data_IF_453208289634
#
_entry.id   IF_453208289634
#
_cell.length_a   1.000
_cell.length_b   1.000
_cell.length_c   1.000
_cell.angle_alpha   90.00
_cell.angle_beta   90.00
_cell.angle_gamma   90.00
#
_symmetry.space_group_name_H-M   'P 1'
#
loop_
_entity.id
_entity.type
_entity.pdbx_description
1 polymer ?
#
# COMPACT_ATOMS: atom_id res chain seq x y z
N UNK A 1 1.44 -7.86 14.94
CA UNK A 1 2.70 -7.18 14.09
C UNK A 1 2.42 -6.95 12.90
N UNK A 2 2.80 -5.60 12.24
CA UNK A 2 2.93 -5.35 10.74
C UNK A 2 4.59 -4.88 9.82
N UNK A 3 4.86 -5.15 8.73
CA UNK A 3 5.72 -4.80 8.15
C UNK A 3 5.55 -3.38 7.52
N UNK A 4 6.36 -2.53 6.88
CA UNK A 4 6.25 -1.44 6.36
C UNK A 4 6.97 -0.58 5.31
N UNK A 5 6.71 -0.38 4.29
CA UNK A 5 8.11 0.23 3.76
C UNK A 5 7.25 1.55 2.89
N UNK A 6 7.99 2.54 3.24
CA UNK A 6 8.09 4.02 2.49
C UNK A 6 7.68 4.13 1.18
N UNK A 7 7.03 5.26 0.36
CA UNK A 7 7.27 5.59 -0.67
C UNK A 7 8.28 6.06 -0.97
N UNK A 8 9.16 5.44 -2.39
CA UNK A 8 10.47 6.04 -2.79
C UNK A 8 10.59 7.31 -3.41
N UNK A 9 9.43 8.29 -3.53
CA UNK A 9 9.28 9.16 -4.54
C UNK A 9 9.17 10.61 -3.73
N UNK A 10 9.54 11.52 -3.79
CA UNK A 10 9.30 13.23 -3.47
C UNK A 10 7.69 13.70 -3.67
N UNK A 11 7.26 13.39 -4.52
CA UNK A 11 5.90 13.80 -4.70
C UNK A 11 4.66 13.00 -3.74
N UNK A 12 5.24 11.98 -3.34
CA UNK A 12 3.95 10.96 -2.32
C UNK A 12 5.01 10.34 -0.83
N UNK A 13 5.87 11.22 -0.62
CA UNK A 13 6.73 11.26 0.71
C UNK A 13 6.19 10.52 1.69
N UNK A 14 4.94 11.22 2.30
CA UNK A 14 4.13 10.88 3.31
C UNK A 14 3.22 9.46 3.43
N UNK A 15 3.55 8.65 2.10
CA UNK A 15 3.03 8.01 1.68
C UNK A 15 3.50 6.34 2.33
N UNK A 16 3.01 5.72 2.95
CA UNK A 16 3.59 4.38 3.37
C UNK A 16 2.40 3.28 3.05
N UNK A 17 3.23 2.08 2.92
CA UNK A 17 2.54 0.34 2.24
C UNK A 17 2.94 -0.29 3.71
N UNK A 18 1.63 -0.58 4.21
CA UNK A 18 1.64 -1.53 5.74
C UNK A 18 1.33 -2.67 4.93
N UNK A 19 1.60 -3.86 5.73
CA UNK A 19 1.46 -5.51 5.21
C UNK A 19 1.74 -6.36 6.70
N UNK A 20 -0.14 -6.91 6.96
CA UNK A 20 0.05 -7.69 8.53
C UNK A 20 0.97 -8.82 8.30
N UNK A 21 1.57 -9.00 9.58
CA UNK A 21 2.94 -9.33 9.65
C UNK A 21 2.04 -10.67 10.71
N UNK A 22 1.36 -10.60 11.79
CA UNK A 22 0.68 -10.98 13.00
C UNK A 22 -0.64 -10.74 13.50
N UNK A 23 -1.52 -11.49 13.38
CA UNK A 23 -3.14 -11.41 13.54
C UNK A 23 -2.86 -11.34 15.21
N UNK A 24 -2.86 -10.10 16.14
CA UNK A 24 -3.07 -10.62 17.97
C UNK A 24 -4.68 -10.93 17.71
N UNK A 25 -5.51 -10.79 16.67
CA UNK A 25 -6.71 -10.58 17.24
C UNK A 25 -8.03 -10.96 15.96
N UNK A 26 -7.58 -12.04 14.80
CA UNK A 26 -8.31 -12.11 14.06
C UNK A 26 -9.70 -13.27 14.38
N UNK A 27 -10.60 -13.27 13.80
CA UNK A 27 -11.42 -14.36 14.25
C UNK A 27 -11.34 -15.62 13.42
N UNK A 28 -11.82 -16.72 14.06
CA UNK A 28 -11.31 -18.26 13.24
C UNK A 28 -11.28 -18.31 11.53
N UNK A 29 -11.58 -17.46 10.76
CA UNK A 29 -11.81 -17.44 9.14
C UNK A 29 -10.74 -16.39 8.89
N UNK A 30 -10.09 -15.13 9.20
CA UNK A 30 -8.78 -14.63 8.89
C UNK A 30 -7.41 -15.03 8.93
N UNK A 31 -7.58 -15.96 7.95
CA UNK A 31 -6.01 -16.90 7.30
C UNK A 31 -5.52 -15.75 6.85
N UNK A 32 -5.72 -14.58 6.01
CA UNK A 32 -4.27 -13.72 5.34
C UNK A 32 -3.92 -13.30 5.89
N UNK A 33 -3.68 -11.97 4.98
CA UNK A 33 -3.16 -10.69 5.08
C UNK A 33 -3.54 -10.01 4.47
N UNK A 34 -2.99 -8.59 5.14
CA UNK A 34 -3.92 -7.13 4.17
C UNK A 34 -2.54 -6.27 3.70
N UNK A 35 -2.75 -6.11 2.77
CA UNK A 35 -1.77 -4.48 2.54
C UNK A 35 -2.16 -3.45 1.97
N UNK A 36 -2.47 -2.19 3.20
CA UNK A 36 -2.77 -1.25 2.63
C UNK A 36 -1.47 -0.31 2.49
N UNK A 37 -2.11 0.82 2.13
CA UNK A 37 -1.28 2.22 1.55
C UNK A 37 -2.33 3.41 1.89
N UNK A 38 -1.21 4.43 3.29
CA UNK A 38 -1.62 5.31 3.85
C UNK A 38 -1.14 6.68 3.43
N UNK A 39 -1.57 7.54 3.25
CA UNK A 39 -0.94 9.11 3.15
C UNK A 39 -1.24 9.32 5.05
N UNK A 40 -0.04 9.84 5.30
CA UNK A 40 0.29 9.88 7.15
C UNK A 40 0.22 11.71 7.28
N UNK A 41 0.09 12.23 6.17
CA UNK A 41 -0.10 13.66 5.83
C UNK A 41 0.94 14.12 6.76
N UNK A 42 2.44 14.28 6.36
CA UNK A 42 2.99 14.51 7.09
C UNK A 42 3.20 15.98 7.35
N UNK A 43 3.34 16.79 6.14
CA UNK A 43 3.16 18.50 6.49
C UNK A 43 1.61 18.78 6.19
N UNK A 44 0.76 17.93 6.54
CA UNK A 44 -0.61 18.63 6.26
C UNK A 44 -1.80 19.07 7.88
N UNK A 45 -2.63 18.58 7.78
CA UNK A 45 -3.37 19.03 8.88
C UNK A 45 -4.74 18.17 8.46
N UNK A 46 -4.96 17.11 7.46
CA UNK A 46 -5.75 16.29 7.70
C UNK A 46 -5.61 15.01 8.49
N UNK A 47 -4.35 14.66 8.36
CA UNK A 47 -3.84 13.41 9.37
C UNK A 47 -3.79 12.17 8.72
N UNK A 48 -3.10 11.21 9.13
CA UNK A 48 -3.37 9.91 8.56
C UNK A 48 -4.67 9.04 7.81
N UNK A 49 -4.31 8.48 6.79
CA UNK A 49 -5.78 8.09 6.04
C UNK A 49 -5.45 6.94 5.54
N UNK A 50 -6.23 6.16 5.23
CA UNK A 50 -6.03 4.97 4.49
C UNK A 50 -6.40 5.43 2.94
N UNK A 51 -5.54 4.72 1.93
CA UNK A 51 -5.82 5.10 0.26
C UNK A 51 -6.66 3.90 -0.27
N UNK A 52 -5.84 2.91 0.13
CA UNK A 52 -6.50 1.97 -0.69
C UNK A 52 -6.04 0.32 0.73
N UNK A 53 -6.96 -1.08 0.15
CA UNK A 53 -6.41 -2.20 0.81
C UNK A 53 -6.62 -3.26 -0.29
N UNK A 54 -6.16 -4.47 0.11
CA UNK A 54 -6.00 -5.55 -0.99
C UNK A 54 -5.64 -6.85 0.25
N UNK A 55 -6.27 -7.27 -0.21
CA UNK A 55 -6.56 -8.81 0.91
C UNK A 55 -5.53 -10.01 0.17
N UNK A 56 -4.43 -10.38 1.04
CA UNK A 56 -3.85 -11.56 0.58
C UNK A 56 -3.98 -12.73 1.02
N UNK A 57 -3.91 -14.11 0.28
CA UNK A 57 -4.09 -15.33 0.76
C UNK A 57 -2.92 -16.09 1.71
N UNK A 58 -1.87 -15.24 1.86
CA UNK A 58 -0.58 -15.08 3.07
C UNK A 58 -0.45 -13.91 3.60
N UNK A 59 0.23 -14.17 4.82
CA UNK A 59 0.87 -12.95 5.85
C UNK A 59 1.98 -12.72 5.37
N UNK A 60 2.16 -10.86 5.67
CA UNK A 60 3.54 -10.29 5.03
C UNK A 60 4.76 -10.55 6.22
N UNK A 61 5.88 -11.07 5.77
CA UNK A 61 6.88 -11.20 6.52
C UNK A 61 8.12 -10.20 6.20
N UNK A 62 8.25 -9.32 4.87
CA UNK A 62 8.67 -8.42 4.63
C UNK A 62 8.06 -7.23 3.41
N UNK A 63 8.50 -6.09 3.62
CA UNK A 63 8.00 -5.40 2.65
C UNK A 63 8.83 -4.47 2.06
N UNK A 64 9.08 -4.27 0.60
CA UNK A 64 9.97 -2.80 0.24
C UNK A 64 9.07 -2.45 -1.16
N UNK A 65 9.51 -1.19 -1.28
CA UNK A 65 9.14 -0.27 -2.29
C UNK A 65 10.44 0.47 -2.88
N UNK A 66 10.37 -0.13 -4.49
CA UNK A 66 11.18 0.38 -5.34
C UNK A 66 10.81 1.03 -6.09
N UNK A 67 11.90 2.91 -6.46
CA UNK A 67 11.50 3.47 -7.64
C UNK A 67 11.89 2.51 -8.93
N UNK A 68 10.71 3.14 -10.07
CA UNK A 68 11.57 2.49 -11.04
C UNK A 68 11.74 3.67 -11.81
N UNK A 69 12.79 4.78 -11.04
CA UNK A 69 13.42 6.00 -12.13
C UNK A 69 14.60 5.46 -12.86
N UNK A 70 14.65 5.74 -14.23
CA UNK A 70 15.57 5.43 -15.16
C UNK A 70 15.47 4.12 -16.05
N UNK A 71 14.01 3.21 -15.08
CA UNK A 71 13.92 1.97 -16.36
C UNK A 71 12.35 2.53 -17.04
N UNK A 72 12.85 1.81 -18.27
CA UNK A 72 11.93 2.11 -19.31
C UNK A 72 10.57 1.81 -18.76
N UNK A 73 10.40 0.91 -17.61
CA UNK A 73 9.14 0.61 -16.79
C UNK A 73 8.55 1.76 -16.25
N UNK A 74 8.96 2.99 -15.84
CA UNK A 74 8.91 4.25 -15.74
C UNK A 74 7.70 4.70 -15.62
N UNK A 75 7.43 4.83 -17.19
CA UNK A 75 5.84 5.17 -17.59
C UNK A 75 4.88 4.73 -17.24
N UNK A 76 5.11 3.22 -17.14
CA UNK A 76 4.16 3.13 -16.85
C UNK A 76 3.61 2.24 -15.62
N UNK A 77 4.54 2.39 -14.47
CA UNK A 77 4.60 3.08 -13.19
C UNK A 77 5.21 4.04 -12.61
N UNK A 78 4.53 5.04 -12.54
CA UNK A 78 5.33 6.04 -12.00
C UNK A 78 5.64 6.23 -10.36
N UNK A 79 4.49 5.30 -9.62
CA UNK A 79 4.84 4.77 -8.18
C UNK A 79 5.67 3.64 -8.06
N UNK A 80 6.00 3.07 -9.38
CA UNK A 80 7.10 2.11 -8.42
C UNK A 80 6.47 0.99 -8.54
N UNK A 81 7.27 0.04 -7.84
CA UNK A 81 6.88 -1.25 -7.26
C UNK A 81 6.77 -1.69 -5.91
N UNK A 82 5.80 -2.29 -5.47
CA UNK A 82 6.09 -2.65 -4.05
C UNK A 82 6.14 -4.12 -4.18
N UNK A 83 6.88 -4.77 -3.08
CA UNK A 83 7.36 -5.94 -3.32
C UNK A 83 7.04 -6.65 -1.73
N UNK A 84 6.78 -8.15 -1.86
CA UNK A 84 6.11 -8.34 -0.44
C UNK A 84 6.50 -10.00 -0.01
N UNK A 85 7.31 -10.15 0.42
CA UNK A 85 7.99 -11.23 1.20
C UNK A 85 6.89 -12.10 1.71
N UNK A 86 6.28 -13.27 1.25
CA UNK A 86 4.96 -13.84 2.09
C UNK A 86 5.71 -14.45 2.96
N UNK A 87 4.46 -14.80 4.25
CA UNK A 87 4.78 -15.68 5.23
C UNK A 87 5.10 -17.57 4.74
N UNK A 88 4.25 -17.75 3.28
CA UNK A 88 4.39 -18.62 2.71
C UNK A 88 5.66 -19.26 1.59
N UNK A 89 6.28 -18.42 2.24
CA UNK A 89 7.81 -18.42 1.48
C UNK A 89 7.58 -18.08 -0.43
N UNK A 90 6.55 -17.41 -0.93
CA UNK A 90 6.24 -16.56 -1.63
C UNK A 90 6.79 -15.13 -2.18
N UNK A 91 7.21 -14.36 -3.42
CA UNK A 91 7.01 -12.98 -3.08
C UNK A 91 6.05 -12.74 -4.12
N UNK A 92 5.36 -11.64 -3.60
CA UNK A 92 4.11 -11.12 -4.64
C UNK A 92 4.98 -9.70 -4.62
N UNK A 93 4.41 -8.79 -5.83
CA UNK A 93 4.47 -7.52 -6.36
C UNK A 93 3.05 -6.70 -7.05
N UNK A 94 3.01 -5.55 -6.45
CA UNK A 94 1.88 -4.94 -6.34
C UNK A 94 2.31 -3.35 -7.24
N UNK A 95 1.31 -3.11 -8.11
CA UNK A 95 1.83 -2.09 -8.77
C UNK A 95 0.81 -0.81 -7.96
N UNK A 96 1.39 -0.12 -6.97
CA UNK A 96 0.43 1.24 -6.01
C UNK A 96 -0.02 2.01 -6.96
N UNK A 97 -0.16 2.34 -7.97
CA UNK A 97 -0.44 3.31 -9.16
C UNK A 97 -2.19 2.80 -9.51
N UNK A 98 -2.11 1.14 -9.52
CA UNK A 98 -3.64 0.27 -9.68
C UNK A 98 -3.72 0.15 -8.19
N UNK A 99 -3.28 0.61 -7.27
CA UNK A 99 -3.96 0.40 -6.05
C UNK A 99 -4.26 1.87 -5.39
N UNK A 100 -3.97 2.69 -5.79
CA UNK A 100 -4.71 4.10 -5.32
C UNK A 100 -6.09 4.49 -6.28
N UNK A 101 -6.85 4.54 -5.68
CA UNK A 101 -8.47 4.51 -6.76
C UNK A 101 -7.93 6.41 -6.71
N UNK A 102 -8.40 6.32 -7.98
CA UNK A 102 -8.48 7.69 -8.49
C UNK A 102 -10.01 8.64 -8.08
N UNK A 103 -10.77 7.60 -7.33
CA UNK A 103 -12.23 8.01 -6.87
C UNK A 103 -12.22 8.62 -5.55
N UNK A 104 -10.94 9.63 -5.40
CA UNK A 104 -11.75 10.56 -4.50
C UNK A 104 -12.21 11.91 -4.58
N UNK A 105 -12.56 12.00 -5.82
CA UNK A 105 -13.51 13.25 -6.99
C UNK A 105 -15.13 12.89 -6.40
N UNK A 106 -15.49 11.70 -6.28
CA UNK A 106 -17.12 11.15 -6.38
C UNK A 106 -17.93 11.32 -5.07
N UNK A 107 -16.97 11.62 -3.90
CA UNK A 107 -17.87 12.25 -2.89
C UNK A 107 -18.41 13.46 -2.75
N UNK A 108 -18.14 14.43 -3.68
CA UNK A 108 -18.30 16.20 -3.76
C UNK A 108 -19.21 16.27 -4.72
N UNK A 109 -20.28 15.99 -4.75
CA UNK A 109 -21.60 16.15 -5.89
C UNK A 109 -22.53 15.50 -5.56
N UNK A 110 -23.12 15.67 -4.28
CA UNK A 110 -24.79 15.84 -4.22
C UNK A 110 -25.34 16.40 -3.42
N UNK A 111 -25.27 17.73 -4.26
CA UNK A 111 -26.34 19.05 -3.93
C UNK A 111 -27.94 19.18 -4.55
N UNK A 112 -28.64 19.66 -4.24
CA UNK A 112 -30.22 19.53 -4.12
C UNK A 112 -31.21 18.34 -4.49
#
# INVERSE_FOLDING_TARGET
SACLAWAPLKTHADVIAIGTKDSGGGGFDDYGGELELHSLDVGGTAGPRALSSVKTAARFSSLGWSSLSGSPASSSKPLGLLAGGMSDGVVNLWNPDSMLDHDATAAGHHVA
#
